data_IF_208020771285
#
_entry.id   IF_208020771285
#
_cell.length_a   1.000
_cell.length_b   1.000
_cell.length_c   1.000
_cell.angle_alpha   90.00
_cell.angle_beta   90.00
_cell.angle_gamma   90.00
#
_symmetry.space_group_name_H-M   'P 1'
#
loop_
_entity.id
_entity.type
_entity.pdbx_description
1 polymer ?
#
# COMPACT_ATOMS: atom_id res chain seq x y z
N UNK A 1 51.46 -19.85 -26.48
CA UNK A 1 52.58 -20.83 -25.36
C UNK A 1 53.19 -19.80 -24.67
N UNK A 2 52.92 -19.30 -23.37
CA UNK A 2 53.19 -19.67 -22.39
C UNK A 2 54.44 -19.43 -21.92
N UNK A 3 54.62 -18.30 -21.13
CA UNK A 3 55.70 -17.65 -19.99
C UNK A 3 55.15 -18.48 -18.68
N UNK A 4 56.18 -19.16 -18.31
CA UNK A 4 55.68 -19.64 -16.63
C UNK A 4 55.62 -18.53 -15.57
N UNK A 5 54.54 -18.60 -14.78
CA UNK A 5 54.42 -18.30 -13.89
C UNK A 5 55.14 -19.37 -12.89
N UNK A 6 56.01 -18.74 -11.57
CA UNK A 6 56.14 -19.63 -10.22
C UNK A 6 56.50 -18.64 -9.61
N UNK A 7 55.91 -18.32 -8.53
CA UNK A 7 55.92 -18.25 -6.97
C UNK A 7 57.66 -16.98 -6.43
N UNK A 8 57.28 -15.78 -6.45
CA UNK A 8 57.78 -15.61 -4.83
C UNK A 8 56.96 -14.82 -3.74
N UNK A 9 56.64 -15.66 -2.67
CA UNK A 9 56.53 -14.83 -1.42
C UNK A 9 55.18 -13.65 -1.33
N UNK A 10 53.54 -13.97 -1.35
CA UNK A 10 52.59 -12.97 -0.51
C UNK A 10 53.13 -12.72 1.06
N UNK A 11 53.37 -11.57 1.94
CA UNK A 11 53.93 -11.06 2.79
C UNK A 11 52.54 -10.97 3.35
N UNK A 12 52.10 -11.66 4.50
CA UNK A 12 50.67 -11.16 5.56
C UNK A 12 50.75 -9.92 5.61
N UNK A 13 49.77 -9.13 5.35
CA UNK A 13 50.03 -7.56 5.68
C UNK A 13 48.31 -8.10 6.48
N UNK A 14 48.33 -8.27 7.51
CA UNK A 14 47.08 -8.29 8.44
C UNK A 14 46.66 -6.90 8.27
N UNK A 15 45.11 -6.77 8.89
CA UNK A 15 44.23 -6.23 9.30
C UNK A 15 44.92 -4.95 9.87
N UNK A 16 44.94 -3.45 9.29
CA UNK A 16 44.95 -2.09 9.74
C UNK A 16 43.96 -1.35 8.85
N UNK A 17 42.82 -1.23 8.98
CA UNK A 17 41.57 -0.21 9.31
C UNK A 17 42.19 1.02 9.54
N UNK A 18 43.07 1.92 8.92
CA UNK A 18 43.50 3.54 9.18
C UNK A 18 42.20 4.02 9.19
N UNK A 19 41.86 4.22 10.65
CA UNK A 19 40.58 5.30 10.59
C UNK A 19 40.80 6.54 9.75
N UNK A 20 40.88 6.75 8.71
CA UNK A 20 40.00 7.79 7.91
C UNK A 20 39.88 9.35 8.97
N UNK A 21 40.55 10.44 9.54
CA UNK A 21 40.03 11.56 10.09
C UNK A 21 39.50 12.02 9.07
N UNK A 22 39.27 11.41 7.64
CA UNK A 22 38.87 12.78 6.60
C UNK A 22 37.26 12.25 6.81
N UNK A 23 36.71 13.05 6.99
CA UNK A 23 34.88 13.10 7.20
C UNK A 23 34.81 12.37 5.45
N UNK A 24 33.64 11.51 5.47
CA UNK A 24 33.56 10.54 4.44
C UNK A 24 32.77 12.16 3.55
N UNK A 25 33.04 12.49 2.13
CA UNK A 25 32.84 13.97 1.52
C UNK A 25 30.84 13.84 1.73
N UNK A 26 30.11 12.62 1.77
CA UNK A 26 29.05 12.48 1.54
C UNK A 26 28.35 11.30 3.13
N UNK A 27 28.03 12.31 4.27
CA UNK A 27 27.44 11.66 5.54
C UNK A 27 26.01 11.32 5.14
N UNK A 28 25.68 12.19 4.52
CA UNK A 28 23.84 11.48 3.86
C UNK A 28 23.61 11.59 2.36
N UNK A 29 23.83 11.01 1.74
CA UNK A 29 22.91 11.42 0.24
C UNK A 29 21.99 11.58 0.39
N UNK A 30 20.97 12.62 0.26
CA UNK A 30 19.68 12.76 0.34
C UNK A 30 19.30 12.12 -0.81
N UNK A 31 18.14 11.37 -1.46
CA UNK A 31 17.42 10.53 -2.62
C UNK A 31 17.41 11.31 -3.49
N UNK A 32 18.53 10.51 -4.38
CA UNK A 32 18.29 11.23 -6.11
C UNK A 32 17.71 11.24 -6.50
N UNK A 33 17.20 12.52 -7.37
CA UNK A 33 16.33 12.88 -8.52
C UNK A 33 16.05 11.57 -8.87
N UNK A 34 14.57 11.43 -8.50
CA UNK A 34 13.91 10.11 -9.06
C UNK A 34 13.31 10.50 -10.86
N UNK A 35 13.49 9.61 -11.84
CA UNK A 35 12.86 9.82 -12.83
C UNK A 35 11.33 9.49 -12.91
N UNK A 36 10.23 10.60 -13.61
CA UNK A 36 9.38 10.44 -13.22
C UNK A 36 8.47 9.75 -14.46
N UNK A 37 9.69 9.22 -15.60
CA UNK A 37 9.18 8.17 -16.85
C UNK A 37 9.04 7.28 -16.48
N UNK A 38 9.32 6.62 -14.86
CA UNK A 38 9.38 5.23 -14.72
C UNK A 38 8.07 4.97 -13.14
N UNK A 39 7.08 5.66 -13.48
CA UNK A 39 5.68 5.74 -12.94
C UNK A 39 4.80 4.25 -13.24
N UNK A 40 4.46 3.59 -11.95
CA UNK A 40 3.80 2.55 -11.97
C UNK A 40 2.75 3.38 -12.61
N UNK A 41 1.99 2.37 -13.28
CA UNK A 41 0.18 3.30 -13.97
C UNK A 41 -0.53 1.95 -13.80
N UNK A 42 -1.76 2.42 -13.90
CA UNK A 42 -3.39 1.52 -14.18
C UNK A 42 -2.56 0.10 -14.62
N UNK A 43 -2.13 0.67 -16.48
CA UNK A 43 -1.64 -0.15 -17.00
C UNK A 43 -0.81 -1.20 -16.79
N UNK A 44 0.49 -1.01 -15.84
CA UNK A 44 1.49 -1.86 -15.14
C UNK A 44 0.30 -2.58 -14.52
N UNK A 45 -0.47 -2.14 -13.50
CA UNK A 45 -0.90 -2.96 -12.52
C UNK A 45 -2.04 -3.66 -13.27
N UNK A 46 -3.00 -3.70 -14.58
CA UNK A 46 -3.45 -4.62 -14.92
C UNK A 46 -2.60 -5.53 -15.89
N UNK A 47 -1.46 -5.28 -16.43
CA UNK A 47 -0.88 -6.49 -17.12
C UNK A 47 -0.25 -7.16 -15.63
N UNK A 48 -0.14 -6.63 -14.49
CA UNK A 48 0.41 -7.74 -13.83
C UNK A 48 -0.04 -8.77 -13.15
N UNK A 49 -1.58 -8.29 -13.23
CA UNK A 49 -2.35 -9.06 -12.63
C UNK A 49 -2.92 -10.09 -14.18
N UNK A 50 -2.82 -9.35 -15.36
CA UNK A 50 -2.99 -10.54 -16.68
C UNK A 50 -1.77 -11.86 -16.29
N UNK A 51 -0.94 -11.22 -16.28
CA UNK A 51 0.72 -12.04 -15.82
C UNK A 51 0.24 -13.08 -14.59
N UNK A 52 -0.56 -12.73 -13.62
CA UNK A 52 -0.63 -13.69 -12.07
C UNK A 52 0.87 -13.14 -11.69
N UNK A 53 1.20 -11.84 -11.79
CA UNK A 53 2.57 -11.26 -11.41
C UNK A 53 2.36 -10.66 -9.67
N UNK A 54 2.46 -11.11 -8.61
CA UNK A 54 2.04 -10.09 -7.57
C UNK A 54 2.46 -8.46 -7.10
N UNK A 55 0.87 -7.94 -7.09
CA UNK A 55 1.24 -6.77 -6.86
C UNK A 55 1.40 -6.61 -5.44
N UNK A 56 2.59 -5.19 -4.75
CA UNK A 56 2.68 -4.98 -3.81
C UNK A 56 2.27 -3.87 -3.45
N UNK A 57 1.50 -3.44 -2.41
CA UNK A 57 1.04 -2.40 -1.87
C UNK A 57 1.52 -2.20 -0.12
N UNK A 58 2.10 -0.59 -0.28
CA UNK A 58 2.12 -0.89 1.17
C UNK A 58 1.58 0.73 1.73
N UNK A 59 1.45 1.06 2.57
CA UNK A 59 0.83 2.61 3.47
C UNK A 59 2.16 3.48 3.69
N UNK A 60 2.29 4.53 3.44
CA UNK A 60 3.31 5.50 3.49
C UNK A 60 2.04 7.03 4.31
N UNK A 61 2.74 7.69 5.20
CA UNK A 61 2.41 9.26 5.80
C UNK A 61 3.11 10.15 5.84
N UNK A 62 4.63 9.79 5.94
CA UNK A 62 5.58 10.85 5.79
C UNK A 62 6.61 10.90 4.93
N UNK A 63 7.57 11.69 4.21
CA UNK A 63 8.90 11.80 3.53
C UNK A 63 9.51 10.39 3.54
N UNK A 64 9.74 10.04 4.78
CA UNK A 64 10.71 9.03 5.12
C UNK A 64 10.22 7.91 5.01
N UNK A 65 9.06 7.49 5.01
CA UNK A 65 8.25 6.24 4.27
C UNK A 65 7.75 5.99 3.29
N UNK A 66 7.63 6.85 2.34
CA UNK A 66 7.89 7.12 0.99
C UNK A 66 9.04 7.17 0.19
N UNK A 67 9.69 7.57 0.95
CA UNK A 67 11.30 7.63 0.41
C UNK A 67 11.61 6.19 0.61
N UNK A 68 11.70 4.85 1.56
CA UNK A 68 11.97 3.43 1.58
C UNK A 68 11.53 2.56 0.60
N UNK A 69 10.06 3.41 0.74
CA UNK A 69 9.05 2.37 -0.17
C UNK A 69 9.08 2.50 -2.18
N UNK A 70 9.57 3.73 -2.09
CA UNK A 70 10.36 3.58 -3.53
C UNK A 70 11.34 3.27 -3.74
N UNK A 71 11.99 3.05 -3.13
CA UNK A 71 13.62 2.68 -2.98
C UNK A 71 13.58 1.48 -2.80
N UNK A 72 12.57 0.37 -2.61
CA UNK A 72 12.27 -0.85 -2.51
C UNK A 72 11.33 -1.46 -3.56
N UNK A 73 11.34 -0.40 -4.63
CA UNK A 73 10.47 -0.99 -5.84
C UNK A 73 8.70 -1.64 -5.79
N UNK A 74 8.20 -1.00 -4.56
CA UNK A 74 6.62 -1.17 -4.30
C UNK A 74 5.69 -0.40 -5.39
N UNK A 75 4.44 -1.25 -6.23
CA UNK A 75 4.34 -1.13 -6.56
C UNK A 75 2.82 0.36 -7.05
N UNK A 76 2.38 0.08 -5.32
CA UNK A 76 1.35 1.13 -4.71
C UNK A 76 1.63 1.59 -3.60
N UNK A 77 1.76 3.40 -3.15
CA UNK A 77 2.38 3.55 -2.36
C UNK A 77 0.66 3.97 -1.64
N UNK A 78 -0.37 3.74 -0.55
CA UNK A 78 -1.36 4.18 0.01
C UNK A 78 -1.03 5.26 1.10
N UNK A 79 -1.71 6.42 0.78
CA UNK A 79 -1.85 7.03 2.21
C UNK A 79 -3.12 7.24 2.28
N UNK A 80 -3.06 6.50 3.40
CA UNK A 80 -4.52 5.72 4.33
C UNK A 80 -5.16 6.28 5.80
N UNK A 81 -6.53 6.10 5.65
CA UNK A 81 -6.86 6.88 6.97
C UNK A 81 -6.17 6.04 8.15
N UNK A 82 -5.79 5.18 8.12
CA UNK A 82 -4.95 4.12 8.63
C UNK A 82 -4.13 5.16 9.76
N UNK A 83 -3.41 6.42 9.32
CA UNK A 83 -2.81 7.25 9.91
C UNK A 83 -3.63 7.81 11.26
N UNK A 84 -4.62 7.74 11.18
CA UNK A 84 -5.37 8.54 12.22
C UNK A 84 -5.25 7.50 13.62
N UNK A 85 -4.45 6.32 13.86
CA UNK A 85 -4.64 5.55 14.31
C UNK A 85 -3.51 4.82 14.99
N UNK A 86 -2.57 4.89 13.53
CA UNK A 86 -0.95 4.50 13.68
C UNK A 86 0.38 5.88 13.91
N UNK A 87 -0.10 6.80 13.35
CA UNK A 87 0.40 8.34 13.40
C UNK A 87 -0.03 8.84 14.82
N UNK A 88 -1.32 9.56 13.81
CA UNK A 88 -1.88 10.09 15.60
C UNK A 88 -2.76 9.52 16.86
N UNK A 89 -2.38 8.24 16.91
CA UNK A 89 -3.09 7.23 18.18
C UNK A 89 -4.91 7.55 18.24
N UNK A 90 -5.31 7.79 17.50
CA UNK A 90 -6.95 7.83 18.05
C UNK A 90 -6.95 5.85 18.00
N UNK A 91 -8.55 5.81 18.58
CA UNK A 91 -9.06 4.52 18.63
C UNK A 91 -9.63 4.00 17.34
N UNK A 92 -10.00 4.99 16.26
CA UNK A 92 -10.60 4.27 14.77
C UNK A 92 -9.84 5.10 13.86
N UNK A 93 -10.35 5.05 12.43
CA UNK A 93 -9.95 6.12 11.48
C UNK A 93 -10.88 6.93 11.38
N UNK A 94 -12.14 7.17 12.33
CA UNK A 94 -13.49 8.42 12.04
C UNK A 94 -12.60 9.53 12.04
N UNK A 95 -11.70 9.87 13.35
CA UNK A 95 -11.90 11.26 13.54
C UNK A 95 -11.11 11.71 12.63
N UNK A 96 -10.30 11.11 11.87
CA UNK A 96 -8.98 12.27 10.68
C UNK A 96 -9.80 12.93 9.69
N UNK A 97 -9.39 14.14 9.60
CA UNK A 97 -9.75 15.01 8.75
C UNK A 97 -9.26 14.87 7.44
N UNK A 98 -9.88 15.20 6.45
CA UNK A 98 -9.52 16.06 4.64
C UNK A 98 -7.60 16.54 5.00
N UNK A 99 -8.20 17.75 5.97
CA UNK A 99 -7.12 19.03 5.86
C UNK A 99 -5.53 17.51 6.29
N UNK A 100 -5.92 16.99 7.45
CA UNK A 100 -5.06 16.33 7.76
C UNK A 100 -4.28 15.25 6.68
N UNK A 101 -5.37 14.28 5.92
CA UNK A 101 -5.15 13.31 4.64
C UNK A 101 -4.14 14.48 4.05
N UNK A 102 -4.48 15.47 3.74
CA UNK A 102 -3.47 16.49 2.63
C UNK A 102 -2.05 16.30 3.27
N UNK A 103 -1.93 16.36 4.13
CA UNK A 103 -0.50 16.93 4.89
C UNK A 103 0.16 15.62 4.64
N UNK A 104 -0.28 14.36 4.92
CA UNK A 104 0.40 13.18 4.61
C UNK A 104 0.65 12.88 3.07
N UNK A 105 -0.45 12.85 2.37
CA UNK A 105 -0.61 13.05 0.91
C UNK A 105 0.57 13.97 -0.06
N UNK A 106 0.54 15.15 0.39
CA UNK A 106 1.88 15.81 0.41
C UNK A 106 3.04 15.63 0.64
N UNK A 107 3.42 15.04 1.79
CA UNK A 107 4.61 14.66 2.27
C UNK A 107 4.60 13.36 1.47
N UNK A 108 4.17 12.27 1.61
CA UNK A 108 4.51 11.08 0.74
C UNK A 108 4.61 11.71 -0.75
N UNK A 109 4.15 12.40 -1.67
CA UNK A 109 4.09 12.81 -3.35
C UNK A 109 5.94 13.40 -3.13
N UNK A 110 5.81 13.97 -1.99
CA UNK A 110 7.87 14.39 -2.03
C UNK A 110 8.78 13.39 -1.95
N UNK A 111 8.52 12.24 -1.41
CA UNK A 111 9.27 10.78 -1.17
C UNK A 111 9.31 10.01 -2.10
N UNK A 112 8.02 9.72 -2.56
CA UNK A 112 8.04 8.54 -3.77
C UNK A 112 7.27 9.05 -5.16
N UNK A 113 8.18 9.15 -6.36
CA UNK A 113 8.18 9.16 -7.36
C UNK A 113 7.50 7.89 -8.02
N UNK A 114 7.99 6.78 -8.00
CA UNK A 114 8.03 5.82 -9.04
C UNK A 114 6.29 4.74 -8.61
N UNK A 115 6.17 4.48 -7.20
CA UNK A 115 5.00 3.94 -7.17
C UNK A 115 3.79 4.34 -7.67
N UNK A 116 2.53 3.66 -7.63
CA UNK A 116 1.35 4.47 -7.99
C UNK A 116 0.86 5.00 -6.44
N UNK A 117 0.43 6.52 -6.40
CA UNK A 117 0.00 7.01 -5.26
C UNK A 117 -1.50 6.89 -4.87
N UNK A 118 -1.95 6.85 -4.19
CA UNK A 118 -3.44 6.63 -3.52
C UNK A 118 -3.43 7.26 -2.54
N UNK A 119 -4.75 8.08 -2.46
CA UNK A 119 -5.00 8.54 -0.92
C UNK A 119 -6.62 8.10 -0.81
N UNK A 120 -6.83 8.10 0.67
CA UNK A 120 -8.10 8.10 0.74
C UNK A 120 -8.91 9.07 0.57
N UNK A 121 -10.43 8.86 0.65
CA UNK A 121 -10.90 9.51 1.20
C UNK A 121 -11.38 9.19 2.39
N UNK A 122 -11.41 10.43 3.18
CA UNK A 122 -11.67 9.64 4.98
C UNK A 122 -13.58 9.93 5.13
N UNK A 123 -13.79 9.34 5.87
CA UNK A 123 -15.35 9.21 6.17
C UNK A 123 -15.97 10.51 6.68
N UNK A 124 -16.95 11.10 6.22
CA UNK A 124 -17.92 12.17 5.80
C UNK A 124 -17.36 13.34 4.74
N UNK A 125 -16.10 12.62 3.65
CA UNK A 125 -16.00 13.46 2.57
C UNK A 125 -16.34 13.26 1.31
N UNK A 126 -17.25 12.09 1.36
CA UNK A 126 -18.10 11.18 0.51
C UNK A 126 -19.16 10.66 0.03
N UNK A 127 -19.69 10.67 1.23
CA UNK A 127 -21.16 9.52 1.12
C UNK A 127 -22.36 10.67 0.72
N UNK A 128 -21.77 11.85 1.24
CA UNK A 128 -23.28 13.14 1.37
C UNK A 128 -23.87 12.91 -0.03
N UNK A 129 -23.20 13.20 -1.06
CA UNK A 129 -23.47 13.52 -2.60
C UNK A 129 -22.47 13.30 -3.58
N UNK A 130 -22.47 12.79 -4.75
CA UNK A 130 -21.36 12.83 -5.75
C UNK A 130 -21.03 13.95 -6.02
N UNK A 131 -20.99 14.98 -5.93
CA UNK A 131 -20.41 16.52 -5.72
C UNK A 131 -19.13 16.38 -4.86
N UNK A 132 -20.00 16.13 -3.94
CA UNK A 132 -18.71 16.37 -2.30
C UNK A 132 -17.86 15.25 -2.72
N UNK A 133 -18.15 14.03 -2.90
CA UNK A 133 -17.05 13.00 -4.06
C UNK A 133 -16.16 13.46 -4.55
N UNK A 134 -16.94 14.07 -6.01
CA UNK A 134 -15.82 14.67 -6.84
C UNK A 134 -15.26 15.43 -6.39
N UNK A 135 -15.73 16.67 -5.74
CA UNK A 135 -15.02 17.95 -4.80
C UNK A 135 -13.63 17.17 -4.07
N UNK A 136 -13.90 16.50 -3.36
CA UNK A 136 -12.89 15.78 -2.05
C UNK A 136 -11.40 15.00 -3.17
N UNK A 137 -11.96 14.09 -3.90
CA UNK A 137 -10.93 13.56 -4.97
C UNK A 137 -10.56 14.37 -5.62
N UNK A 138 -11.13 15.17 -6.58
CA UNK A 138 -9.96 16.57 -6.97
C UNK A 138 -9.65 17.45 -5.99
N UNK A 139 -9.29 17.60 -4.58
CA UNK A 139 -8.60 18.02 -3.59
C UNK A 139 -7.37 17.01 -3.27
N UNK A 140 -7.79 15.90 -3.28
CA UNK A 140 -6.60 14.46 -2.81
C UNK A 140 -5.52 15.13 -3.97
N UNK A 141 -6.03 14.84 -5.33
CA UNK A 141 -5.43 14.84 -6.36
C UNK A 141 -4.37 16.00 -6.58
N UNK A 142 -5.24 17.14 -6.38
CA UNK A 142 -4.15 18.66 -6.77
C UNK A 142 -3.70 19.15 -5.33
N UNK A 143 -4.44 18.74 -4.28
CA UNK A 143 -3.81 19.64 -3.20
C UNK A 143 -2.75 18.61 -2.45
N UNK A 144 -3.08 17.07 -2.58
CA UNK A 144 -2.42 15.90 -1.99
C UNK A 144 -1.62 15.39 -3.45
N UNK A 145 -1.46 15.47 -4.03
CA UNK A 145 -0.61 15.47 -5.35
C UNK A 145 -0.06 13.51 -5.35
N UNK A 146 -1.57 13.52 -5.23
CA UNK A 146 -2.30 11.80 -5.16
C UNK A 146 -2.54 11.51 -6.54
N UNK A 147 -2.05 10.55 -7.38
CA UNK A 147 -2.71 9.74 -8.66
C UNK A 147 -3.85 9.17 -9.00
N UNK A 148 -4.66 8.59 -7.63
CA UNK A 148 -5.60 7.80 -7.77
C UNK A 148 -6.24 8.37 -6.77
N UNK A 149 -7.41 8.00 -5.90
CA UNK A 149 -8.24 8.03 -5.00
C UNK A 149 -8.78 6.67 -4.27
N UNK A 150 -8.92 5.86 -3.06
CA UNK A 150 -9.59 5.06 -2.47
C UNK A 150 -10.70 5.54 -1.34
N UNK A 151 -11.70 5.04 -1.79
CA UNK A 151 -12.90 4.83 -1.05
C UNK A 151 -13.52 3.16 -0.59
N UNK A 152 -14.36 3.76 0.46
CA UNK A 152 -14.65 2.56 1.18
C UNK A 152 -16.34 2.08 0.82
N UNK A 153 -16.74 0.96 1.07
CA UNK A 153 -17.87 0.13 0.84
C UNK A 153 -18.40 0.20 -0.66
N UNK A 154 -19.77 -0.72 -0.72
CA UNK A 154 -20.52 -0.20 -1.56
C UNK A 154 -21.97 0.09 -1.48
N UNK A 155 -22.15 0.42 -0.74
CA UNK A 155 -23.79 0.95 -0.32
C UNK A 155 -23.78 1.92 -1.65
N UNK A 156 -25.54 2.32 -1.60
CA UNK A 156 -26.11 2.74 -3.46
C UNK A 156 -25.29 4.21 -3.28
N UNK A 157 -25.31 4.99 -2.28
CA UNK A 157 -24.71 6.36 -2.45
C UNK A 157 -23.01 5.97 -2.68
N UNK A 158 -22.12 5.15 -1.93
CA UNK A 158 -20.71 5.04 -2.30
C UNK A 158 -20.68 4.28 -3.48
N UNK A 159 -21.50 3.79 -4.43
CA UNK A 159 -21.76 3.43 -5.98
C UNK A 159 -21.65 4.62 -6.75
N UNK A 160 -22.33 5.31 -6.35
CA UNK A 160 -22.38 6.40 -6.94
C UNK A 160 -21.58 7.55 -6.80
N UNK A 161 -20.96 7.40 -5.71
CA UNK A 161 -19.72 8.43 -5.51
C UNK A 161 -18.65 8.10 -6.31
N UNK A 162 -18.24 6.49 -6.66
CA UNK A 162 -17.26 5.74 -7.15
C UNK A 162 -17.35 5.80 -8.60
N UNK A 163 -18.50 6.02 -9.21
CA UNK A 163 -18.98 6.22 -11.17
C UNK A 163 -18.80 7.59 -11.12
N UNK A 164 -19.29 8.91 -10.34
CA UNK A 164 -19.09 10.25 -10.31
C UNK A 164 -17.82 10.18 -10.42
N UNK A 165 -16.93 9.92 -9.92
CA UNK A 165 -15.41 10.48 -9.73
C UNK A 165 -14.87 9.72 -11.03
N UNK A 166 -14.97 8.35 -10.94
CA UNK A 166 -14.24 8.06 -12.16
C UNK A 166 -15.09 8.31 -13.64
N UNK A 167 -16.34 9.04 -13.59
CA UNK A 167 -16.73 9.85 -15.26
C UNK A 167 -16.08 11.29 -14.87
N UNK A 168 -15.87 11.65 -13.86
CA UNK A 168 -14.55 12.86 -13.82
C UNK A 168 -13.39 12.75 -14.02
N UNK A 169 -12.93 11.41 -14.29
CA UNK A 169 -11.79 11.24 -15.29
C UNK A 169 -10.98 11.14 -14.16
N UNK A 170 -11.15 10.56 -12.59
CA UNK A 170 -10.40 10.13 -11.86
C UNK A 170 -9.81 8.96 -11.22
N UNK A 171 -9.21 8.21 -11.13
CA UNK A 171 -8.88 6.64 -10.96
C UNK A 171 -9.41 6.35 -9.47
N UNK A 172 -10.40 5.70 -9.17
CA UNK A 172 -10.76 4.70 -7.93
C UNK A 172 -10.26 3.49 -7.54
N UNK A 173 -9.74 3.75 -6.67
CA UNK A 173 -9.28 1.66 -6.08
C UNK A 173 -10.78 1.69 -4.64
N UNK A 174 -11.49 0.56 -5.08
CA UNK A 174 -12.79 0.42 -3.96
C UNK A 174 -12.14 -0.25 -3.12
N UNK A 175 -12.90 -0.58 -1.98
CA UNK A 175 -12.66 -1.32 -0.88
C UNK A 175 -13.84 -2.29 -0.49
N UNK A 176 -13.33 -3.79 -0.29
CA UNK A 176 -14.70 -4.80 0.10
C UNK A 176 -13.64 -5.11 1.47
N UNK A 177 -15.27 -6.15 2.33
CA UNK A 177 -14.79 -6.80 3.62
C UNK A 177 -15.04 -5.85 4.58
N UNK A 178 -13.89 -6.46 5.33
CA UNK A 178 -13.85 -4.86 6.62
C UNK A 178 -13.55 -3.21 6.43
N UNK A 179 -14.92 -2.80 6.73
CA UNK A 179 -14.57 -1.79 6.06
C UNK A 179 -14.39 -0.56 7.10
N UNK A 180 -12.94 -0.08 7.78
CA UNK A 180 -12.77 0.59 9.10
C UNK A 180 -13.88 1.94 9.46
N UNK A 181 -14.24 2.47 8.21
CA UNK A 181 -15.06 3.69 7.91
C UNK A 181 -16.47 3.48 8.93
N UNK A 182 -16.61 2.11 8.53
CA UNK A 182 -18.31 1.48 9.15
C UNK A 182 -17.99 0.97 10.35
N UNK A 183 -16.84 1.29 11.09
CA UNK A 183 -17.01 0.60 12.57
C UNK A 183 -18.02 0.47 13.60
N UNK A 184 -18.67 1.74 13.58
CA UNK A 184 -20.11 1.86 14.70
C UNK A 184 -21.15 0.99 13.97
N UNK A 185 -21.34 0.58 12.42
CA UNK A 185 -22.34 0.13 12.14
C UNK A 185 -21.83 -1.27 12.09
N UNK A 186 -20.39 -1.82 12.07
CA UNK A 186 -20.17 -3.29 12.20
C UNK A 186 -19.78 -4.10 13.52
N UNK A 187 -19.61 -2.75 15.01
CA UNK A 187 -19.91 -3.73 15.94
C UNK A 187 -18.67 -3.76 16.08
N UNK A 188 -17.33 -2.73 15.53
CA UNK A 188 -16.00 -3.44 16.08
C UNK A 188 -15.50 -4.12 14.54
N UNK A 189 -13.82 -4.42 14.54
CA UNK A 189 -13.16 -4.98 13.65
C UNK A 189 -12.85 -6.62 13.48
N UNK A 190 -14.72 -6.96 13.30
CA UNK A 190 -14.75 -8.36 12.77
C UNK A 190 -14.32 -8.85 11.62
N UNK A 191 -14.04 -9.96 11.40
CA UNK A 191 -13.64 -10.55 9.96
C UNK A 191 -15.10 -11.00 9.28
N UNK A 192 -15.34 -10.53 7.96
CA UNK A 192 -16.40 -10.53 6.96
C UNK A 192 -16.43 -11.70 6.09
N UNK A 193 -18.06 -12.07 5.77
CA UNK A 193 -17.72 -13.25 4.88
C UNK A 193 -17.58 -14.25 5.79
N UNK A 194 -17.96 -14.50 6.74
CA UNK A 194 -17.74 -16.06 7.45
C UNK A 194 -19.49 -16.89 7.02
N UNK A 195 -20.46 -16.01 6.79
CA UNK A 195 -22.00 -16.62 6.54
C UNK A 195 -21.77 -17.23 5.14
N UNK A 196 -22.20 -17.85 4.97
CA UNK A 196 -22.87 -18.06 2.80
C UNK A 196 -23.38 -16.20 2.31
N UNK A 197 -24.57 -16.01 3.23
CA UNK A 197 -25.38 -15.06 3.08
C UNK A 197 -24.30 -13.44 2.99
N UNK A 198 -22.97 -13.37 4.13
CA UNK A 198 -22.40 -12.52 3.89
C UNK A 198 -21.20 -12.22 2.98
N UNK A 199 -20.68 -13.75 2.75
CA UNK A 199 -19.71 -14.28 1.66
C UNK A 199 -19.96 -13.74 0.43
N UNK A 200 -21.68 -14.37 -0.12
CA UNK A 200 -22.13 -13.98 -1.55
C UNK A 200 -22.03 -12.08 -1.13
N UNK A 201 -22.37 -11.46 -0.41
CA UNK A 201 -22.45 -10.26 -0.56
C UNK A 201 -21.01 -9.31 -0.46
N UNK A 202 -19.87 -9.97 -0.15
CA UNK A 202 -18.77 -9.35 -0.51
C UNK A 202 -18.69 -9.55 -1.79
N UNK A 203 -18.79 -10.78 -2.72
CA UNK A 203 -18.62 -10.74 -3.91
C UNK A 203 -19.50 -9.51 -4.96
N UNK A 204 -20.53 -9.88 -4.48
CA UNK A 204 -21.42 -8.62 -4.78
C UNK A 204 -21.25 -7.18 -5.22
N UNK A 205 -20.95 -7.01 -3.90
CA UNK A 205 -20.31 -5.91 -3.08
C UNK A 205 -18.86 -5.45 -4.57
N UNK A 206 -17.88 -6.26 -4.61
CA UNK A 206 -16.67 -6.47 -5.39
C UNK A 206 -17.20 -6.29 -7.02
N UNK A 207 -18.04 -6.84 -7.53
CA UNK A 207 -18.65 -6.40 -8.82
C UNK A 207 -19.74 -5.43 -8.95
N UNK A 208 -19.93 -4.76 -8.23
CA UNK A 208 -20.67 -3.63 -8.02
C UNK A 208 -19.78 -2.08 -8.53
N UNK A 209 -18.50 -2.20 -7.65
CA UNK A 209 -17.44 -1.39 -7.90
C UNK A 209 -16.67 -1.54 -9.11
N UNK A 210 -16.38 -2.83 -9.38
CA UNK A 210 -16.04 -2.68 -10.72
C UNK A 210 -16.86 -2.27 -11.95
N UNK A 211 -18.51 -2.46 -12.16
CA UNK A 211 -18.98 -1.85 -12.34
C UNK A 211 -19.46 -0.55 -12.52
N UNK A 212 -19.05 0.28 -11.19
CA UNK A 212 -18.74 1.71 -10.94
C UNK A 212 -17.63 1.77 -11.76
N UNK A 213 -16.75 1.65 -11.92
CA UNK A 213 -15.34 1.52 -12.87
C UNK A 213 -13.99 2.00 -11.92
N UNK A 214 -14.10 1.23 -11.06
CA UNK A 214 -12.65 1.14 -10.09
C UNK A 214 -12.04 0.28 -10.91
N UNK A 215 -10.74 0.82 -10.70
CA UNK A 215 -9.63 -0.36 -11.38
C UNK A 215 -8.81 -1.19 -10.86
N UNK A 216 -8.87 -1.22 -9.38
CA UNK A 216 -8.81 -2.52 -8.48
C UNK A 216 -9.63 -2.17 -7.40
N UNK A 217 -9.63 -3.33 -6.34
CA UNK A 217 -10.32 -3.12 -4.85
C UNK A 217 -9.03 -4.05 -4.14
N UNK A 218 -9.45 -3.07 -2.85
CA UNK A 218 -8.57 -3.75 -1.61
C UNK A 218 -9.88 -5.19 -0.74
N UNK A 219 -9.58 -6.08 -0.83
CA UNK A 219 -10.46 -6.90 0.06
C UNK A 219 -9.94 -7.17 1.61
N UNK A 220 -10.34 -6.83 2.59
CA UNK A 220 -9.89 -7.02 3.97
C UNK A 220 -10.39 -7.63 4.98
N UNK A 221 -9.88 -8.24 5.50
CA UNK A 221 -10.71 -9.16 6.50
C UNK A 221 -11.37 -10.44 6.26
N UNK A 222 -11.16 -10.88 5.38
CA UNK A 222 -12.26 -12.17 4.74
C UNK A 222 -11.73 -13.11 4.70
N UNK A 223 -12.66 -14.61 4.57
CA UNK A 223 -11.72 -15.78 4.68
C UNK A 223 -11.14 -15.79 3.27
N UNK A 224 -10.12 -16.38 2.89
CA UNK A 224 -8.93 -16.77 1.91
C UNK A 224 -9.89 -17.47 0.41
N UNK A 225 -10.98 -18.80 1.19
CA UNK A 225 -11.63 -19.05 -0.18
C UNK A 225 -12.73 -18.12 -0.75
N UNK A 226 -13.19 -16.81 -0.24
CA UNK A 226 -14.14 -15.94 -0.21
C UNK A 226 -13.21 -14.89 -1.00
N UNK A 227 -12.20 -14.66 -0.79
CA UNK A 227 -11.84 -13.50 -1.25
C UNK A 227 -11.07 -14.30 -2.82
N UNK A 228 -10.97 -15.54 -2.94
CA UNK A 228 -10.53 -16.28 -4.42
C UNK A 228 -11.18 -16.23 -5.35
N UNK A 229 -13.06 -16.56 -4.57
CA UNK A 229 -13.68 -16.28 -5.09
C UNK A 229 -14.15 -14.56 -5.92
N UNK A 230 -14.19 -14.01 -5.07
CA UNK A 230 -14.05 -12.06 -5.52
C UNK A 230 -12.91 -12.22 -6.41
N UNK A 231 -11.43 -12.33 -6.68
CA UNK A 231 -10.72 -12.01 -7.34
C UNK A 231 -10.74 -13.39 -8.95
N UNK A 232 -11.16 -14.18 -8.63
CA UNK A 232 -11.54 -15.25 -10.04
C UNK A 232 -12.95 -14.30 -11.02
N UNK A 233 -14.00 -13.89 -10.17
CA UNK A 233 -14.78 -13.29 -10.65
C UNK A 233 -14.78 -11.49 -11.12
N UNK A 234 -13.48 -11.14 -10.61
CA UNK A 234 -13.24 -9.88 -11.20
C UNK A 234 -12.12 -9.99 -12.56
N UNK A 235 -12.49 -8.68 -13.29
CA UNK A 235 -11.08 -8.53 -14.24
C UNK A 235 -10.57 -7.37 -14.05
N UNK A 236 -10.29 -6.95 -12.65
CA UNK A 236 -9.67 -5.87 -11.95
C UNK A 236 -8.99 -6.94 -10.92
N UNK A 237 -7.44 -6.05 -10.80
CA UNK A 237 -7.11 -6.86 -9.78
C UNK A 237 -7.38 -6.68 -8.05
N UNK A 238 -7.13 -7.50 -7.19
CA UNK A 238 -7.69 -7.70 -5.73
C UNK A 238 -6.18 -7.36 -4.79
N UNK A 239 -6.37 -6.72 -3.90
CA UNK A 239 -4.95 -6.65 -2.80
C UNK A 239 -5.71 -6.55 -1.84
N UNK A 240 -5.30 -8.25 -1.12
CA UNK A 240 -5.76 -8.57 0.42
C UNK A 240 -4.58 -8.00 1.42
N UNK A 241 -5.58 -8.07 2.22
CA UNK A 241 -5.12 -7.85 3.50
C UNK A 241 -5.72 -8.53 4.90
N UNK A 242 -5.43 -9.09 5.47
CA UNK A 242 -5.82 -10.43 5.63
C UNK A 242 -6.96 -11.20 5.05
N UNK A 243 -6.63 -11.58 3.95
CA UNK A 243 -7.83 -11.83 2.90
C UNK A 243 -7.05 -13.45 2.51
N UNK A 244 -5.83 -13.50 3.08
CA UNK A 244 -5.30 -14.91 2.21
C UNK A 244 -4.69 -14.66 0.94
N UNK A 245 -4.27 -15.63 0.35
CA UNK A 245 -2.83 -15.35 -1.03
C UNK A 245 -3.66 -15.15 -1.90
N UNK A 246 -4.86 -15.63 -2.23
CA UNK A 246 -5.51 -15.82 -3.43
C UNK A 246 -6.05 -14.22 -4.06
N UNK A 247 -5.26 -13.40 -3.37
CA UNK A 247 -5.93 -11.95 -4.08
C UNK A 247 -4.50 -11.83 -5.16
N UNK A 248 -4.58 -10.68 -6.30
CA UNK A 248 -3.86 -10.27 -7.14
C UNK A 248 -2.10 -9.81 -6.49
N UNK A 249 -2.83 -9.31 -5.39
CA UNK A 249 -1.57 -8.42 -4.36
C UNK A 249 -2.03 -8.39 -3.50
N UNK A 250 -0.68 -7.99 -2.35
CA UNK A 250 -1.34 -7.38 -0.87
C UNK A 250 -1.06 -6.07 -0.78
N UNK A 251 -2.05 -5.99 0.68
CA UNK A 251 -1.24 -4.22 1.43
C UNK A 251 -1.03 -4.86 2.50
N UNK A 252 -0.12 -4.22 3.09
CA UNK A 252 0.30 -3.86 4.74
C UNK A 252 0.25 -2.22 5.20
N UNK A 253 -0.33 -1.87 6.47
CA UNK A 253 0.35 -1.39 7.12
C UNK A 253 2.33 -0.95 7.20
N UNK A 254 2.23 0.20 6.48
CA UNK A 254 3.87 0.31 7.16
C UNK A 254 4.53 0.21 8.61
N UNK A 255 4.07 0.84 9.48
CA UNK A 255 4.50 0.57 11.06
C UNK A 255 3.86 -0.76 11.12
N UNK A 256 2.82 -2.01 10.83
CA UNK A 256 2.65 -2.93 11.42
C UNK A 256 3.63 -4.05 10.25
N UNK A 257 4.20 -3.66 8.76
CA UNK A 257 5.24 -4.23 8.01
C UNK A 257 6.55 -4.06 9.05
N UNK A 258 6.71 -3.26 9.42
CA UNK A 258 8.07 -3.19 10.55
C UNK A 258 8.51 -3.79 12.10
N UNK A 259 7.06 -3.95 12.10
CA UNK A 259 6.80 -4.49 13.46
C UNK A 259 7.32 -3.26 14.67
N UNK A 260 6.68 -2.18 14.16
CA UNK A 260 6.53 -1.14 15.18
C UNK A 260 5.53 -1.08 16.08
N UNK A 261 4.43 -1.67 16.04
CA UNK A 261 3.50 -1.22 16.48
C UNK A 261 3.22 -3.19 17.29
N UNK A 262 2.83 -2.94 18.01
CA UNK A 262 2.42 -4.37 19.02
C UNK A 262 0.88 -5.24 18.97
N UNK A 263 0.21 -4.90 17.23
CA UNK A 263 -0.79 -5.63 17.18
C UNK A 263 -0.53 -7.46 17.21
N UNK A 264 -1.61 -8.11 17.95
CA UNK A 264 -1.18 -9.37 18.15
C UNK A 264 -1.74 -10.28 16.95
N UNK A 265 -1.67 -9.29 15.84
CA UNK A 265 -2.12 -10.18 15.02
C UNK A 265 -0.85 -10.55 13.68
N UNK A 266 0.83 -10.29 13.98
CA UNK A 266 1.64 -10.14 13.19
C UNK A 266 2.98 -11.35 14.07
N UNK A 267 3.43 -11.98 13.43
CA UNK A 267 4.61 -12.93 14.19
C UNK A 267 5.50 -11.66 13.82
N UNK A 268 6.47 -11.55 15.56
CA UNK A 268 7.11 -10.59 16.13
C UNK A 268 8.69 -10.85 14.94
N UNK A 269 9.04 -9.80 14.46
CA UNK A 269 10.12 -9.96 13.64
C UNK A 269 11.47 -9.83 15.05
N UNK A 270 12.72 -10.18 14.76
CA UNK A 270 13.91 -10.23 15.83
C UNK A 270 14.03 -9.05 15.65
N UNK A 271 14.08 -8.09 16.94
CA UNK A 271 14.79 -6.58 16.61
C UNK A 271 16.24 -6.72 17.21
N UNK A 272 16.87 -7.06 16.08
CA UNK A 272 18.36 -6.67 16.01
C UNK A 272 19.04 -6.03 15.04
N UNK A 273 19.31 -4.49 15.40
CA UNK A 273 20.83 -4.11 14.98
C UNK A 273 20.81 -3.43 13.11
N UNK A 274 19.79 -3.88 12.47
CA UNK A 274 19.47 -4.14 10.98
C UNK A 274 19.45 -2.34 10.85
N UNK A 275 19.61 -2.09 9.76
CA UNK A 275 19.27 -0.74 9.02
C UNK A 275 17.74 -0.53 8.78
N UNK A 276 16.76 0.21 8.94
CA UNK A 276 15.65 0.13 8.74
C UNK A 276 15.02 -0.31 7.09
N UNK A 277 16.24 -0.41 6.20
CA UNK A 277 15.95 -0.90 4.92
C UNK A 277 15.83 -2.16 5.20
N UNK A 278 17.09 -2.83 5.71
CA UNK A 278 17.67 -3.91 6.13
C UNK A 278 16.02 -4.89 6.29
N UNK A 279 15.48 -4.51 7.18
CA UNK A 279 14.11 -4.82 7.96
C UNK A 279 12.89 -4.33 6.99
N UNK A 280 12.60 -3.31 6.11
CA UNK A 280 12.02 -3.50 5.09
C UNK A 280 12.22 -4.16 3.88
N UNK A 281 13.36 -4.73 3.72
CA UNK A 281 13.55 -6.04 2.79
C UNK A 281 13.22 -7.13 3.14
N UNK A 282 13.62 -7.55 4.38
CA UNK A 282 12.92 -8.55 4.89
C UNK A 282 11.30 -8.83 5.13
N UNK A 283 10.73 -7.53 5.30
CA UNK A 283 9.34 -8.09 5.96
C UNK A 283 8.69 -7.89 4.21
N UNK A 284 9.47 -7.42 3.30
CA UNK A 284 8.71 -7.23 1.77
C UNK A 284 9.13 -8.77 1.41
N UNK A 285 10.02 -9.28 1.78
CA UNK A 285 10.23 -10.92 1.52
C UNK A 285 9.07 -11.34 1.81
N UNK A 286 8.84 -11.23 3.68
CA UNK A 286 7.64 -11.58 3.96
C UNK A 286 6.12 -11.47 2.92
N UNK A 287 6.31 -10.37 2.97
CA UNK A 287 4.99 -9.45 2.00
C UNK A 287 4.91 -10.98 0.49
N UNK A 288 6.35 -10.80 -0.48
CA UNK A 288 6.55 -11.11 -1.53
C UNK A 288 5.56 -13.16 -1.48
N UNK A 289 6.36 -13.60 0.05
CA UNK A 289 6.58 -14.95 0.07
C UNK A 289 5.16 -15.32 0.65
N UNK A 290 4.50 -14.32 0.96
CA UNK A 290 2.74 -14.37 1.11
C UNK A 290 1.88 -14.70 -0.18
N UNK A 291 2.65 -14.02 -0.73
CA UNK A 291 2.07 -14.14 -2.23
C UNK A 291 2.40 -15.30 -3.22
N UNK A 292 3.57 -16.05 -2.88
CA UNK A 292 4.05 -17.06 -3.65
C UNK A 292 3.83 -18.18 -3.53
N UNK A 293 3.30 -18.43 -2.16
CA UNK A 293 2.85 -20.03 -1.65
C UNK A 293 1.61 -20.35 -2.56
N UNK A 294 1.99 -20.87 -4.39
CA UNK A 294 0.82 -21.80 -4.89
C UNK A 294 1.22 -22.92 -4.31
#
# INVERSE_FOLDING_TARGET
MFFSRTRKARCFLSHLRCMSNIPENTVYGGPKPQNSNQRVTLTNLRQKHKRREPITSVTAYDYPSAVHLDTAGIDVCIVGDSASMVVHGHDTTLPISLDEMLVHCRSVARGAKTPLLVGDLPFGTYESSTSQAVDTAVRVLKEGGMDAIKLEGASPSRISAAKAIVEAGIAVMGHVGLTPQAISILGGFRPQGKTIASAVKVVETALALQEAGCFGLIVECVPPLVAAAATAALQIPTIGIGAGPFCSGQVLVYHDLLGMMQHHIMPRLPQSSASSMHVLEMSLTKLFWSTRKK
#
